data_IF_508519239434
#
_entry.id   IF_508519239434
#
_cell.length_a   1.000
_cell.length_b   1.000
_cell.length_c   1.000
_cell.angle_alpha   90.00
_cell.angle_beta   90.00
_cell.angle_gamma   90.00
#
_symmetry.space_group_name_H-M   'P 1'
#
loop_
_entity.id
_entity.type
_entity.pdbx_description
1 polymer ?
#
# COMPACT_ATOMS: atom_id res chain seq x y z
N UNK A 1 8.03 -11.09 6.44
CA UNK A 1 7.85 -10.62 5.49
C UNK A 1 7.38 -9.20 5.45
N UNK A 2 7.22 -8.83 4.61
CA UNK A 2 6.85 -7.06 4.42
C UNK A 2 5.73 -6.96 3.24
N UNK A 3 4.41 -6.63 4.08
CA UNK A 3 3.32 -6.53 3.16
C UNK A 3 2.65 -4.82 3.13
N UNK A 4 1.75 -4.92 2.16
CA UNK A 4 1.44 -3.39 1.46
C UNK A 4 -0.08 -4.06 1.34
N UNK A 5 -0.55 -3.20 1.86
CA UNK A 5 -2.22 -2.67 1.36
C UNK A 5 -2.65 -1.59 0.73
N UNK A 6 -3.60 -1.69 -0.08
CA UNK A 6 -4.08 -0.79 -0.51
C UNK A 6 -5.38 0.01 0.61
N UNK A 7 -5.47 1.41 0.34
CA UNK A 7 -6.65 1.82 1.30
C UNK A 7 -8.09 2.02 0.82
N UNK A 8 -7.95 2.81 -0.50
CA UNK A 8 -9.45 3.02 -1.20
C UNK A 8 -10.01 1.56 -1.55
N UNK A 9 -11.22 1.15 -1.40
CA UNK A 9 -11.70 -0.35 -2.09
C UNK A 9 -11.19 -1.33 -1.35
N UNK A 10 -9.78 -1.59 -1.11
CA UNK A 10 -9.22 -2.02 -0.18
C UNK A 10 -10.03 -2.65 1.21
N UNK A 11 -9.05 -1.82 1.81
CA UNK A 11 -9.21 -1.66 3.16
C UNK A 11 -10.54 -1.35 3.53
N UNK A 12 -10.80 0.30 3.14
CA UNK A 12 -12.24 0.45 3.09
C UNK A 12 -13.41 -0.16 2.87
N UNK A 13 -13.45 -1.45 2.08
CA UNK A 13 -14.17 -2.68 1.27
C UNK A 13 -14.61 -3.11 2.77
N UNK A 14 -13.40 -3.24 3.70
CA UNK A 14 -13.80 -4.46 4.73
C UNK A 14 -13.07 -4.36 6.30
N UNK A 15 -12.86 -3.31 6.72
CA UNK A 15 -11.74 -2.49 7.74
C UNK A 15 -12.18 -3.85 8.73
N UNK A 16 -12.90 -4.68 9.52
CA UNK A 16 -12.87 -5.31 10.49
C UNK A 16 -12.15 -6.50 9.71
N UNK A 17 -12.54 -7.23 8.41
CA UNK A 17 -11.85 -8.44 8.16
C UNK A 17 -9.99 -7.95 7.98
N UNK A 18 -9.71 -6.85 7.73
CA UNK A 18 -8.31 -6.73 6.97
C UNK A 18 -7.77 -6.43 8.51
N UNK A 19 -7.99 -5.56 9.71
CA UNK A 19 -7.75 -5.21 11.00
C UNK A 19 -7.32 -6.80 11.41
N UNK A 20 -8.15 -7.48 11.22
CA UNK A 20 -7.95 -9.15 11.77
C UNK A 20 -6.70 -9.95 11.24
N UNK A 21 -6.67 -9.47 9.75
CA UNK A 21 -5.37 -10.43 9.17
C UNK A 21 -4.33 -9.43 9.39
N UNK A 22 -4.06 -8.06 9.06
CA UNK A 22 -2.67 -7.52 9.73
C UNK A 22 -2.60 -7.65 11.19
N UNK A 23 -3.47 -7.51 11.90
CA UNK A 23 -2.92 -7.75 13.52
C UNK A 23 -2.22 -9.06 13.76
N UNK A 24 -2.63 -10.25 12.95
CA UNK A 24 -2.39 -11.64 12.78
C UNK A 24 -0.76 -11.56 12.18
N UNK A 25 -0.61 -10.67 11.23
CA UNK A 25 0.77 -10.73 10.45
C UNK A 25 1.65 -9.70 11.69
N UNK A 26 1.30 -8.71 12.29
CA UNK A 26 1.99 -7.87 12.71
C UNK A 26 2.47 -8.93 14.10
N UNK A 27 1.06 -9.97 14.87
CA UNK A 27 1.57 -10.45 15.31
C UNK A 27 2.46 -11.98 15.43
N UNK A 28 2.65 -11.79 13.95
CA UNK A 28 4.01 -13.09 13.49
C UNK A 28 5.08 -12.45 13.37
N UNK A 29 5.65 -10.94 13.68
CA UNK A 29 6.34 -9.95 13.42
C UNK A 29 6.59 -9.97 11.33
N UNK A 30 6.01 -9.95 10.80
CA UNK A 30 5.40 -9.41 9.65
C UNK A 30 5.33 -8.01 9.91
N UNK A 31 6.73 -6.96 8.87
CA UNK A 31 5.86 -5.68 8.31
C UNK A 31 4.66 -5.43 7.99
N UNK A 32 3.83 -4.31 8.03
CA UNK A 32 3.09 -3.91 7.37
C UNK A 32 2.96 -2.49 6.91
N UNK A 33 2.57 -2.12 5.85
CA UNK A 33 2.91 -0.86 4.95
C UNK A 33 1.19 -0.53 4.74
N UNK A 34 0.56 0.63 4.51
CA UNK A 34 -0.87 0.99 3.68
C UNK A 34 0.11 1.91 2.53
N UNK A 35 -0.12 1.32 1.58
CA UNK A 35 0.29 2.39 0.16
C UNK A 35 -1.07 3.11 -0.93
N UNK A 36 -1.75 4.03 -0.35
CA UNK A 36 -2.88 4.36 -1.46
C UNK A 36 -2.60 5.12 -2.78
N UNK A 37 -3.48 5.37 -3.59
CA UNK A 37 -3.06 6.15 -4.82
C UNK A 37 -3.59 7.56 -4.09
N UNK A 38 -3.65 7.97 -3.39
CA UNK A 38 -4.01 9.18 -2.83
C UNK A 38 -3.11 9.81 -2.59
N UNK A 39 -3.34 11.47 -2.72
CA UNK A 39 -1.96 11.89 -2.49
C UNK A 39 -1.50 12.19 -1.13
N UNK A 40 -0.57 12.89 -0.96
CA UNK A 40 0.18 12.82 0.46
C UNK A 40 -0.62 13.56 1.63
N UNK A 41 -1.29 14.56 0.80
CA UNK A 41 -2.05 15.59 1.47
C UNK A 41 -3.31 15.45 1.95
N UNK A 42 -3.86 14.34 1.57
CA UNK A 42 -5.46 13.54 1.84
C UNK A 42 -5.00 12.26 2.22
N UNK A 43 -3.90 11.73 2.72
CA UNK A 43 -3.58 10.78 3.90
C UNK A 43 -3.99 10.97 5.23
N UNK A 44 -4.69 12.22 5.97
CA UNK A 44 -5.35 12.35 6.99
C UNK A 44 -6.15 10.93 7.60
N UNK A 45 -7.12 10.28 6.82
CA UNK A 45 -7.83 9.03 7.07
C UNK A 45 -7.26 8.19 7.42
N UNK A 46 -6.45 7.81 6.40
CA UNK A 46 -5.71 6.68 5.90
C UNK A 46 -4.72 6.18 7.65
N UNK A 47 -4.40 7.47 8.33
CA UNK A 47 -3.54 7.94 8.99
C UNK A 47 -4.24 7.69 10.15
N UNK A 48 -5.73 8.45 10.63
CA UNK A 48 -6.50 8.03 11.85
C UNK A 48 -6.92 6.60 11.78
N UNK A 49 -7.09 5.79 10.39
CA UNK A 49 -7.91 4.73 10.81
C UNK A 49 -6.75 3.59 10.60
N UNK A 50 -6.60 2.83 9.46
CA UNK A 50 -5.42 1.81 9.51
C UNK A 50 -4.04 2.40 9.86
N UNK A 51 -3.88 3.27 10.22
CA UNK A 51 -2.59 4.25 10.19
C UNK A 51 -2.80 3.95 12.38
N UNK A 52 -3.42 3.59 12.82
CA UNK A 52 -3.86 3.72 14.38
C UNK A 52 -3.04 1.77 14.31
N UNK A 53 -3.51 1.11 13.51
CA UNK A 53 -2.65 -0.16 13.78
C UNK A 53 -1.65 -0.11 13.32
N UNK A 54 -1.12 -0.03 12.53
CA UNK A 54 0.05 -0.36 11.20
C UNK A 54 1.37 0.82 11.85
N UNK A 55 0.90 1.84 12.53
CA UNK A 55 1.49 2.73 12.81
C UNK A 55 1.61 4.36 11.43
N UNK A 56 0.86 5.83 11.54
CA UNK A 56 0.83 6.29 10.84
C UNK A 56 1.88 6.75 9.76
N UNK A 57 3.32 6.51 10.11
CA UNK A 57 4.30 6.37 9.50
C UNK A 57 4.27 5.64 8.58
N UNK A 58 3.85 4.62 8.19
CA UNK A 58 3.70 3.45 7.08
C UNK A 58 2.94 3.34 6.11
N UNK A 59 2.18 4.82 6.24
CA UNK A 59 1.11 5.43 5.46
C UNK A 59 1.77 6.33 4.81
N UNK A 60 1.64 5.41 3.38
CA UNK A 60 2.46 6.49 2.24
C UNK A 60 1.24 6.85 0.71
N UNK A 61 1.40 8.24 0.51
CA UNK A 61 -0.05 8.28 -0.52
C UNK A 61 0.86 8.87 -1.63
N UNK A 62 1.04 8.05 -2.87
CA UNK A 62 1.71 7.66 -3.78
C UNK A 62 1.46 9.11 -4.77
N UNK A 63 0.23 9.63 -4.72
CA UNK A 63 -0.23 10.53 -5.58
C UNK A 63 -0.84 10.28 -7.06
N UNK A 64 -1.11 8.62 -7.29
CA UNK A 64 -1.43 8.03 -8.42
C UNK A 64 -0.19 7.42 -9.15
N UNK A 65 1.26 7.57 -8.28
CA UNK A 65 2.80 6.73 -9.27
C UNK A 65 2.53 5.39 -8.89
N UNK A 66 2.83 4.47 -9.87
CA UNK A 66 3.26 3.31 -9.49
C UNK A 66 3.31 2.61 -7.83
N UNK A 67 2.70 2.09 -7.50
CA UNK A 67 2.98 1.47 -5.49
C UNK A 67 4.44 0.91 -5.55
N UNK A 68 4.63 -0.18 -6.39
CA UNK A 68 5.96 -0.85 -6.35
C UNK A 68 7.37 -0.30 -6.55
N UNK A 69 6.84 1.29 -7.64
CA UNK A 69 8.27 1.72 -8.13
C UNK A 69 8.06 3.18 -6.93
N UNK A 70 7.12 3.55 -6.06
CA UNK A 70 7.18 4.86 -5.45
C UNK A 70 7.89 4.09 -3.78
N UNK A 71 7.70 2.95 -3.79
CA UNK A 71 8.29 2.03 -2.55
C UNK A 71 9.70 1.55 -2.64
N UNK A 72 9.61 1.52 -4.00
CA UNK A 72 11.67 1.20 -3.74
C UNK A 72 12.33 2.51 -3.73
N UNK A 73 11.57 3.37 -4.62
CA UNK A 73 12.88 4.67 -5.25
C UNK A 73 12.59 5.86 -3.98
N UNK A 74 11.16 5.79 -3.59
CA UNK A 74 10.88 7.00 -1.81
C UNK A 74 11.12 5.97 -0.81
N UNK A 75 10.50 5.13 -0.66
CA UNK A 75 10.28 4.65 0.90
C UNK A 75 11.56 3.70 0.76
N UNK A 76 12.66 3.69 -0.01
CA UNK A 76 13.85 2.14 0.50
C UNK A 76 13.39 1.27 0.14
N UNK A 77 11.93 0.53 -0.01
CA UNK A 77 11.42 -0.76 0.35
C UNK A 77 10.82 -1.40 -0.34
N UNK A 78 11.16 -2.55 -0.50
CA UNK A 78 11.07 -3.82 -1.19
C UNK A 78 9.25 -4.42 -0.85
N UNK A 79 8.60 -4.68 -1.06
CA UNK A 79 7.33 -5.09 -0.65
C UNK A 79 7.24 -6.53 -1.37
N UNK A 80 7.01 -7.93 -0.35
CA UNK A 80 7.12 -9.39 -0.65
C UNK A 80 5.70 -9.13 -1.71
N UNK A 81 4.34 -9.13 -0.94
CA UNK A 81 2.98 -9.41 -1.03
C UNK A 81 2.23 -8.15 -1.13
N UNK A 82 1.56 -7.62 -1.84
CA UNK A 82 0.68 -6.90 -2.13
C UNK A 82 -0.58 -7.26 -1.94
N UNK A 83 -1.60 -6.23 -1.18
CA UNK A 83 -2.89 -6.73 -1.36
C UNK A 83 -3.94 -5.24 -1.83
N UNK A 84 -4.46 -5.43 -3.18
CA UNK A 84 -5.08 -4.50 -3.54
C UNK A 84 -5.65 -4.94 -4.45
N UNK A 85 -7.11 -3.99 -4.49
CA UNK A 85 -8.37 -4.37 -5.20
C UNK A 85 -8.26 -3.74 -6.87
N UNK A 86 -7.09 -3.15 -7.36
CA UNK A 86 -6.49 -2.81 -8.59
C UNK A 86 -4.97 -2.91 -8.27
N UNK A 87 -4.82 -4.39 -8.98
CA UNK A 87 -3.33 -4.74 -9.05
C UNK A 87 -2.74 -3.90 -10.00
N UNK A 88 -3.18 -3.36 -10.87
CA UNK A 88 -2.19 -2.61 -12.77
C UNK A 88 -1.97 -1.31 -11.76
N UNK A 89 -2.51 -1.29 -10.51
CA UNK A 89 -1.92 0.34 -9.57
C UNK A 89 -0.47 0.19 -8.89
N UNK A 90 0.01 -1.32 -8.74
CA UNK A 90 0.99 -1.72 -7.80
C UNK A 90 2.37 -1.59 -9.36
N UNK A 91 2.28 -1.96 -10.61
CA UNK A 91 2.88 -1.94 -11.37
C UNK A 91 2.89 -0.86 -12.57
N UNK A 92 4.10 -0.48 -12.89
CA UNK A 92 4.33 -0.04 -14.12
C UNK A 92 3.37 -0.86 -15.44
N UNK A 93 2.40 -0.11 -16.04
CA UNK A 93 1.74 -0.72 -16.97
C UNK A 93 3.13 -0.32 -18.57
N UNK A 94 3.74 -1.20 -18.95
CA UNK A 94 4.60 -0.85 -19.94
C UNK A 94 3.83 -0.25 -21.13
N UNK A 95 4.59 1.02 -21.51
CA UNK A 95 3.62 1.57 -23.36
C UNK A 95 3.95 1.10 -24.22
N UNK A 96 2.48 0.15 -24.86
CA UNK A 96 2.17 -0.55 -25.69
C UNK A 96 3.24 0.20 -27.07
N UNK A 97 3.99 0.92 -26.96
CA UNK A 97 4.46 2.10 -28.06
C UNK A 97 6.04 1.93 -27.57
N UNK A 98 6.41 1.41 -26.56
CA UNK A 98 8.12 1.32 -26.38
C UNK A 98 8.52 -0.04 -26.68
N UNK A 99 8.96 -0.34 -27.76
CA UNK A 99 9.27 -1.65 -27.89
C UNK A 99 10.73 -2.59 -26.90
N UNK A 100 11.01 -3.51 -26.59
CA UNK A 100 12.24 -3.92 -25.04
C UNK A 100 13.12 -2.86 -25.37
N UNK A 101 13.81 -2.80 -24.84
CA UNK A 101 15.21 -1.70 -24.75
C UNK A 101 15.92 -2.88 -25.01
#
# INVERSE_FOLDING_TARGET
MILAIDFDETYTRDPELWDGLLGAALTRGHRVFCVSARHERQMGEVRATIGRLIGPEVCFGTGGAPKRRFMAEVADTHVDVWIDDAPESVVEIPDPGQGPA
#
